data_IF_940450052681
#
_entry.id   IF_940450052681
#
_cell.length_a   1.000
_cell.length_b   1.000
_cell.length_c   1.000
_cell.angle_alpha   90.00
_cell.angle_beta   90.00
_cell.angle_gamma   90.00
#
_symmetry.space_group_name_H-M   'P 1'
#
loop_
_entity.id
_entity.type
_entity.pdbx_description
1 polymer ?
#
# COMPACT_ATOMS: atom_id res chain seq x y z
N UNK A 1 -11.14 -26.34 7.23
CA UNK A 1 -9.71 -26.61 7.24
C UNK A 1 -8.75 -25.61 7.40
N UNK A 2 -7.38 -25.74 7.67
CA UNK A 2 -6.38 -25.21 7.93
C UNK A 2 -5.77 -24.63 6.57
N UNK A 3 -5.80 -23.28 6.33
CA UNK A 3 -5.39 -22.37 5.40
C UNK A 3 -4.04 -22.56 5.65
N UNK A 4 -2.81 -22.93 4.31
CA UNK A 4 -1.43 -22.60 4.20
C UNK A 4 -1.00 -21.18 3.88
N UNK A 5 -0.19 -20.43 4.75
CA UNK A 5 0.21 -18.78 3.99
C UNK A 5 1.45 -19.08 4.06
N UNK A 6 1.72 -18.30 2.51
CA UNK A 6 3.05 -17.56 2.44
C UNK A 6 3.21 -16.35 2.88
N UNK A 7 3.52 -15.81 3.75
CA UNK A 7 4.21 -14.61 3.97
C UNK A 7 5.47 -13.91 3.55
N UNK A 8 5.20 -12.86 2.46
CA UNK A 8 6.32 -11.87 2.09
C UNK A 8 6.47 -11.14 2.45
N UNK A 9 7.74 -10.93 3.47
CA UNK A 9 8.56 -9.65 3.87
C UNK A 9 8.10 -9.65 5.47
N UNK A 10 8.57 -10.63 5.82
CA UNK A 10 7.79 -10.99 7.30
C UNK A 10 8.93 -10.75 8.66
N UNK A 11 9.87 -9.81 8.01
CA UNK A 11 11.04 -9.15 8.88
C UNK A 11 10.59 -7.64 8.94
N UNK A 12 9.23 -6.82 8.18
CA UNK A 12 9.13 -5.70 8.53
C UNK A 12 8.14 -5.46 8.93
N UNK A 13 7.84 -4.28 10.14
CA UNK A 13 6.90 -4.04 10.71
C UNK A 13 5.43 -4.93 10.54
N UNK A 14 5.29 -5.14 10.08
CA UNK A 14 4.01 -5.28 9.82
C UNK A 14 3.77 -6.60 9.30
N UNK A 15 4.88 -7.41 8.61
CA UNK A 15 5.22 -8.71 8.58
C UNK A 15 5.09 -9.64 9.85
N UNK A 16 6.02 -8.74 11.08
CA UNK A 16 6.28 -9.23 12.08
C UNK A 16 4.94 -9.32 12.53
N UNK A 17 4.04 -8.06 13.00
CA UNK A 17 2.51 -8.27 13.39
C UNK A 17 1.75 -9.47 13.04
N UNK A 18 1.71 -9.99 11.55
CA UNK A 18 1.67 -10.71 10.65
C UNK A 18 1.40 -11.98 11.09
N UNK A 19 2.72 -12.48 11.52
CA UNK A 19 3.40 -13.57 12.16
C UNK A 19 2.67 -13.73 13.36
N UNK A 20 2.60 -12.92 14.55
CA UNK A 20 1.73 -12.86 15.45
C UNK A 20 0.37 -13.43 15.79
N UNK A 21 -0.21 -12.61 14.89
CA UNK A 21 -1.50 -12.85 14.37
C UNK A 21 -1.85 -13.92 13.83
N UNK A 22 -1.18 -14.55 13.04
CA UNK A 22 -1.30 -16.31 12.21
C UNK A 22 -0.59 -17.30 13.57
N UNK A 23 0.03 -17.25 14.00
CA UNK A 23 0.48 -17.99 15.80
C UNK A 23 -0.86 -17.65 16.33
N UNK A 24 -1.38 -16.73 17.08
CA UNK A 24 -2.60 -16.73 18.02
C UNK A 24 -3.79 -17.45 16.95
N UNK A 25 -3.91 -18.07 15.90
CA UNK A 25 -4.73 -18.02 14.92
C UNK A 25 -4.51 -19.71 14.31
N UNK A 26 -3.71 -20.56 15.16
CA UNK A 26 -3.31 -21.70 14.13
C UNK A 26 -4.40 -22.91 14.01
N UNK A 27 -5.15 -23.01 15.11
CA UNK A 27 -6.37 -23.44 14.61
C UNK A 27 -7.61 -23.65 13.25
N UNK A 28 -6.85 -21.98 11.98
CA UNK A 28 -7.57 -21.21 11.12
C UNK A 28 -5.96 -21.51 10.49
N UNK A 29 -4.95 -21.35 10.91
CA UNK A 29 -3.93 -21.12 9.73
C UNK A 29 -2.67 -21.76 10.32
N UNK A 30 -1.53 -21.96 8.59
CA UNK A 30 -0.35 -22.87 9.25
C UNK A 30 0.70 -21.51 8.10
N UNK A 31 1.62 -21.01 8.97
CA UNK A 31 2.77 -20.39 8.04
C UNK A 31 3.43 -21.33 7.10
N UNK A 32 3.17 -21.51 6.04
CA UNK A 32 4.09 -22.36 4.97
C UNK A 32 5.08 -21.90 4.69
N UNK A 33 5.43 -20.66 4.43
CA UNK A 33 6.77 -20.05 4.10
C UNK A 33 6.93 -19.03 4.52
N UNK A 34 7.90 -18.48 4.13
CA UNK A 34 8.06 -16.75 4.55
C UNK A 34 8.90 -15.71 3.57
N UNK A 35 9.46 -15.05 3.41
CA UNK A 35 10.23 -14.50 2.56
C UNK A 35 11.07 -13.49 3.70
N UNK A 36 12.42 -12.73 3.07
CA UNK A 36 12.85 -11.89 3.78
C UNK A 36 12.69 -10.16 2.83
N UNK A 37 12.53 -9.73 3.33
CA UNK A 37 12.19 -8.41 3.11
C UNK A 37 13.87 -7.62 2.85
N UNK A 38 14.58 -7.34 1.96
CA UNK A 38 15.73 -6.82 1.97
C UNK A 38 15.87 -5.32 2.06
N UNK A 39 14.50 -4.31 2.34
CA UNK A 39 15.11 -3.52 2.83
C UNK A 39 14.82 -3.09 4.11
N UNK A 40 14.76 -3.79 5.22
CA UNK A 40 15.11 -3.90 6.53
C UNK A 40 16.14 -4.81 6.55
N UNK A 41 17.22 -4.52 6.92
CA UNK A 41 18.78 -4.60 7.26
C UNK A 41 18.46 -5.95 8.69
N UNK A 42 17.74 -6.96 8.66
CA UNK A 42 18.06 -7.70 10.23
C UNK A 42 17.66 -9.51 9.70
N UNK A 43 18.61 -9.58 9.34
CA UNK A 43 19.08 -10.97 9.02
C UNK A 43 18.73 -11.98 10.36
N UNK A 44 19.40 -11.50 11.33
CA UNK A 44 19.47 -12.34 12.73
C UNK A 44 18.08 -12.43 12.89
N UNK A 45 17.10 -11.51 13.01
CA UNK A 45 15.68 -11.69 13.10
C UNK A 45 15.11 -12.53 12.16
N UNK A 46 14.98 -12.65 10.74
CA UNK A 46 14.39 -13.01 9.91
C UNK A 46 14.79 -14.68 10.56
N UNK A 47 16.15 -15.04 10.86
CA UNK A 47 16.85 -17.07 11.26
C UNK A 47 16.50 -16.69 12.43
N UNK A 48 15.68 -16.35 13.45
CA UNK A 48 14.94 -16.44 14.57
C UNK A 48 13.27 -16.84 14.45
N UNK A 49 12.63 -16.10 13.15
CA UNK A 49 11.32 -16.41 12.38
C UNK A 49 11.38 -17.89 12.14
N UNK A 50 12.25 -18.07 11.36
CA UNK A 50 12.50 -19.60 10.77
C UNK A 50 12.49 -20.54 12.04
N UNK A 51 13.06 -20.57 12.50
CA UNK A 51 13.13 -21.20 13.88
C UNK A 51 12.26 -21.41 15.00
N UNK A 52 11.06 -20.33 15.57
CA UNK A 52 10.16 -20.06 16.38
C UNK A 52 8.69 -20.34 15.24
N UNK A 53 8.73 -20.71 13.86
CA UNK A 53 7.36 -20.97 13.51
C UNK A 53 7.39 -22.21 12.06
N UNK A 54 9.01 -22.31 11.72
CA UNK A 54 9.28 -23.46 11.39
C UNK A 54 8.70 -23.77 10.26
N UNK A 55 8.91 -22.60 8.96
CA UNK A 55 8.16 -22.95 7.71
C UNK A 55 8.74 -23.68 6.83
N UNK A 56 8.05 -24.34 6.11
CA UNK A 56 8.63 -25.76 5.15
C UNK A 56 9.79 -25.13 4.09
N UNK A 57 9.75 -23.65 3.68
CA UNK A 57 10.67 -23.33 2.44
C UNK A 57 10.88 -21.70 2.68
N UNK A 58 11.63 -21.33 2.72
CA UNK A 58 11.89 -19.28 2.88
C UNK A 58 12.41 -18.90 1.63
N UNK A 59 12.51 -17.56 1.21
CA UNK A 59 13.06 -17.04 -0.28
C UNK A 59 13.82 -15.52 0.17
N UNK A 60 15.17 -15.62 -0.48
CA UNK A 60 15.97 -14.79 0.21
C UNK A 60 16.43 -14.15 -1.32
N UNK A 61 16.26 -13.00 -1.58
CA UNK A 61 17.03 -12.38 -2.45
C UNK A 61 18.09 -12.59 -2.79
N UNK A 62 19.11 -12.32 -2.00
CA UNK A 62 20.40 -12.74 -2.42
C UNK A 62 21.11 -13.74 -1.74
N UNK A 63 22.35 -14.24 -2.56
CA UNK A 63 22.85 -15.25 -2.41
C UNK A 63 23.46 -15.16 -1.01
N UNK A 64 24.67 -14.02 -0.67
CA UNK A 64 25.28 -13.45 0.49
C UNK A 64 24.41 -14.27 1.89
N UNK A 65 23.29 -13.60 2.02
CA UNK A 65 21.89 -13.60 2.73
C UNK A 65 21.59 -15.45 3.09
N UNK A 66 21.22 -16.03 1.90
CA UNK A 66 20.90 -17.22 2.02
C UNK A 66 22.07 -18.14 2.71
N UNK A 67 23.08 -17.87 2.28
CA UNK A 67 24.74 -18.61 2.68
C UNK A 67 24.70 -18.85 4.26
N UNK A 68 24.10 -17.20 4.77
CA UNK A 68 24.50 -17.02 6.08
C UNK A 68 23.27 -18.39 7.08
N UNK A 69 21.93 -17.73 6.01
CA UNK A 69 20.90 -18.51 6.82
C UNK A 69 21.04 -20.01 6.87
N UNK A 70 21.54 -20.74 6.08
CA UNK A 70 21.76 -22.05 5.80
C UNK A 70 23.15 -22.52 6.87
N UNK A 71 23.54 -21.44 7.24
CA UNK A 71 24.61 -21.65 8.10
C UNK A 71 24.43 -22.28 9.53
N UNK A 72 22.86 -21.34 9.29
CA UNK A 72 21.88 -21.17 11.29
C UNK A 72 21.00 -21.97 11.42
N UNK A 73 20.51 -22.96 10.07
CA UNK A 73 18.93 -23.51 9.88
C UNK A 73 19.13 -24.33 9.05
N UNK A 74 17.98 -25.45 9.07
CA UNK A 74 17.83 -26.80 7.97
C UNK A 74 16.49 -26.01 6.92
N UNK A 75 16.39 -24.94 6.95
CA UNK A 75 15.32 -24.81 6.22
C UNK A 75 15.55 -25.01 4.92
N UNK A 76 14.84 -25.51 3.64
CA UNK A 76 14.87 -24.95 2.82
C UNK A 76 14.59 -23.70 1.86
N UNK A 77 15.98 -23.09 1.28
CA UNK A 77 15.91 -21.72 0.73
C UNK A 77 15.99 -21.52 -0.47
N UNK A 78 15.22 -20.56 -0.90
CA UNK A 78 15.19 -20.75 -2.96
C UNK A 78 15.74 -19.16 -2.98
N UNK A 79 16.65 -19.12 -3.33
CA UNK A 79 17.49 -17.73 -3.40
C UNK A 79 17.12 -17.00 -5.22
N UNK A 80 17.83 -15.91 -5.41
CA UNK A 80 17.61 -14.93 -6.55
C UNK A 80 16.07 -14.49 -7.00
N UNK A 81 15.99 -13.22 -7.22
CA UNK A 81 14.89 -12.68 -7.63
C UNK A 81 14.51 -13.75 -9.05
N UNK A 82 14.90 -14.15 -9.83
CA UNK A 82 14.75 -15.06 -11.02
C UNK A 82 14.11 -16.30 -10.58
N UNK A 83 14.05 -16.69 -9.12
CA UNK A 83 13.58 -17.84 -8.65
C UNK A 83 12.16 -17.99 -7.54
N UNK A 84 11.86 -16.39 -7.52
CA UNK A 84 10.89 -16.47 -6.99
C UNK A 84 9.50 -17.04 -7.57
N UNK A 85 9.03 -16.89 -8.82
CA UNK A 85 7.96 -17.72 -9.60
C UNK A 85 8.06 -19.77 -9.25
N UNK A 86 9.62 -20.10 -8.34
CA UNK A 86 9.20 -20.90 -8.12
C UNK A 86 9.03 -21.90 -6.81
N UNK A 87 9.29 -20.63 -5.87
CA UNK A 87 8.87 -20.22 -4.28
C UNK A 87 7.67 -20.42 -4.33
N UNK A 88 6.80 -19.35 -5.12
CA UNK A 88 5.31 -19.31 -4.82
C UNK A 88 4.18 -20.67 -5.82
N UNK A 89 5.23 -21.49 -6.45
CA UNK A 89 4.79 -22.68 -7.08
C UNK A 89 4.79 -23.75 -5.86
N UNK A 90 3.16 -24.08 -5.64
CA UNK A 90 3.02 -24.71 -4.59
C UNK A 90 1.42 -25.43 -4.59
N UNK A 91 0.88 -26.36 -4.71
CA UNK A 91 -0.50 -26.50 -4.31
C UNK A 91 -1.08 -26.68 -2.98
N UNK A 92 0.44 -26.39 -1.93
CA UNK A 92 -0.01 -26.40 -0.88
C UNK A 92 -0.33 -25.53 0.30
N UNK A 93 0.01 -24.03 -0.99
CA UNK A 93 -0.10 -22.74 -0.57
C UNK A 93 -1.73 -22.40 -0.72
N UNK A 94 -2.39 -21.77 0.01
CA UNK A 94 -4.01 -21.53 -0.17
C UNK A 94 -3.88 -20.26 -0.21
N UNK A 95 -2.83 -19.44 0.28
CA UNK A 95 -3.05 -17.59 0.38
C UNK A 95 -1.63 -16.96 0.56
N UNK A 96 -1.39 -15.82 -0.16
CA UNK A 96 -0.13 -15.42 0.05
C UNK A 96 -0.61 -14.06 0.92
N UNK A 97 -0.09 -13.16 1.71
CA UNK A 97 0.10 -12.29 2.14
C UNK A 97 1.47 -11.70 2.18
N UNK A 98 1.29 -10.42 1.55
CA UNK A 98 2.48 -9.30 1.24
C UNK A 98 2.71 -8.08 1.97
N UNK A 99 3.84 -8.12 3.01
CA UNK A 99 3.90 -7.01 3.75
C UNK A 99 4.89 -5.97 2.78
N UNK A 100 5.44 -6.68 1.51
CA UNK A 100 6.74 -5.71 0.86
C UNK A 100 6.26 -4.86 0.37
N UNK A 101 6.83 -3.61 0.18
CA UNK A 101 6.28 -2.30 -0.62
C UNK A 101 6.81 -1.59 -1.71
N UNK A 102 6.82 -1.50 -2.22
CA UNK A 102 7.02 0.06 -3.25
C UNK A 102 7.34 -0.87 -4.56
N UNK A 103 7.92 -0.70 -6.20
CA UNK A 103 8.21 -0.62 -7.16
C UNK A 103 8.19 -2.37 -7.23
N UNK A 104 9.64 -2.83 -6.56
CA UNK A 104 10.32 -3.87 -6.69
C UNK A 104 9.67 -4.66 -6.06
N UNK A 105 8.83 -4.70 -5.53
CA UNK A 105 7.16 -5.71 -4.87
C UNK A 105 6.34 -6.36 -6.00
N UNK A 106 6.33 -5.62 -7.41
CA UNK A 106 5.20 -5.75 -8.05
C UNK A 106 5.61 -7.05 -9.12
N UNK A 107 6.83 -7.11 -9.17
CA UNK A 107 7.08 -8.11 -9.89
C UNK A 107 6.16 -9.86 -8.99
N UNK A 108 6.81 -9.79 -7.95
CA UNK A 108 6.56 -10.92 -7.29
C UNK A 108 4.74 -10.79 -7.02
N UNK A 109 4.39 -9.84 -6.57
CA UNK A 109 2.78 -9.81 -6.69
C UNK A 109 2.27 -10.42 -8.23
N UNK A 110 2.78 -10.32 -8.94
CA UNK A 110 2.02 -10.35 -10.12
C UNK A 110 2.54 -12.16 -10.23
N UNK A 111 3.70 -12.59 -10.22
CA UNK A 111 4.17 -14.30 -10.22
C UNK A 111 2.93 -14.53 -9.34
N UNK A 112 2.63 -14.12 -8.15
CA UNK A 112 1.25 -14.77 -7.55
C UNK A 112 0.03 -14.96 -8.26
N UNK A 113 -0.01 -13.91 -8.65
CA UNK A 113 -1.27 -13.81 -9.05
C UNK A 113 -1.48 -14.80 -10.78
N UNK A 114 -0.38 -15.18 -11.18
CA UNK A 114 -0.17 -15.85 -12.34
C UNK A 114 -0.04 -17.49 -12.05
N UNK A 115 0.23 -17.64 -10.70
CA UNK A 115 -0.09 -19.05 -10.32
C UNK A 115 -1.52 -19.42 -9.53
N UNK A 116 -2.53 -18.34 -9.94
CA UNK A 116 -3.31 -18.21 -9.32
C UNK A 116 -3.95 -18.75 -7.96
N UNK A 117 -3.37 -17.87 -7.23
CA UNK A 117 -3.08 -17.85 -5.83
C UNK A 117 -3.33 -16.27 -4.94
N UNK A 118 -4.74 -16.23 -4.11
CA UNK A 118 -5.11 -15.25 -3.30
C UNK A 118 -4.13 -14.62 -2.76
N UNK A 119 -4.16 -13.21 -2.63
CA UNK A 119 -3.20 -12.51 -2.19
C UNK A 119 -3.75 -11.19 -1.54
N UNK A 120 -3.43 -10.86 -0.23
CA UNK A 120 -3.66 -9.70 0.17
C UNK A 120 -2.47 -8.69 0.48
N UNK A 121 -2.59 -7.45 0.26
CA UNK A 121 -1.90 -6.63 0.42
C UNK A 121 -1.44 -6.14 1.76
N UNK A 122 -0.40 -5.89 2.26
CA UNK A 122 -0.49 -5.33 3.51
C UNK A 122 -0.28 -3.99 3.18
N UNK A 123 0.79 -3.48 2.13
CA UNK A 123 1.10 -2.08 2.18
C UNK A 123 0.51 -1.74 1.01
N UNK A 124 0.30 -0.60 0.80
CA UNK A 124 -0.55 -0.32 -0.51
C UNK A 124 0.24 0.41 -1.45
N UNK A 125 1.37 0.85 -0.99
CA UNK A 125 1.85 1.57 -2.01
C UNK A 125 2.36 0.75 -3.23
N UNK A 126 2.53 -0.50 -3.34
CA UNK A 126 2.96 -1.48 -5.11
C UNK A 126 1.55 -1.27 -5.83
N UNK A 127 0.55 -1.19 -5.29
CA UNK A 127 -0.86 -0.89 -5.98
C UNK A 127 -0.53 0.59 -6.32
N UNK A 128 0.06 1.74 -5.59
CA UNK A 128 0.28 2.60 -6.29
C UNK A 128 0.51 3.20 -7.86
N UNK A 129 1.95 2.02 -7.76
CA UNK A 129 2.76 1.96 -9.11
C UNK A 129 1.81 1.74 -9.89
N UNK A 130 1.42 0.61 -9.95
CA UNK A 130 0.80 -0.60 -10.78
C UNK A 130 -0.70 -0.71 -10.77
N UNK A 131 -1.72 -0.26 -9.91
CA UNK A 131 -2.95 -0.60 -10.09
C UNK A 131 -3.67 -1.35 -10.99
N UNK A 132 -3.81 -0.44 -12.10
CA UNK A 132 -4.38 -0.70 -13.20
C UNK A 132 -3.84 -2.22 -13.66
N UNK A 133 -2.59 -2.48 -14.04
CA UNK A 133 -2.22 -3.88 -14.18
C UNK A 133 -2.66 -5.13 -12.97
N UNK A 134 -2.09 -4.66 -12.04
CA UNK A 134 -2.89 -5.57 -10.93
C UNK A 134 -3.89 -5.65 -11.07
N UNK A 135 -5.30 -4.89 -11.32
CA UNK A 135 -6.18 -5.15 -11.08
C UNK A 135 -6.88 -5.91 -11.96
N UNK A 136 -6.42 -5.57 -13.42
CA UNK A 136 -6.88 -6.53 -14.73
C UNK A 136 -6.02 -7.92 -14.37
N UNK A 137 -4.64 -8.06 -14.07
CA UNK A 137 -4.52 -9.09 -13.72
C UNK A 137 -5.66 -10.10 -12.96
N UNK A 138 -6.02 -9.95 -11.86
CA UNK A 138 -6.42 -10.03 -10.42
C UNK A 138 -7.68 -10.65 -11.61
N UNK A 139 -8.88 -9.90 -12.00
CA UNK A 139 -9.40 -10.32 -12.87
C UNK A 139 -9.67 -10.84 -13.89
N UNK A 140 -8.66 -11.19 -14.05
CA UNK A 140 -8.25 -11.91 -15.80
C UNK A 140 -8.09 -13.58 -15.38
N UNK A 141 -7.78 -13.88 -13.76
CA UNK A 141 -7.03 -14.74 -13.61
C UNK A 141 -8.05 -15.44 -11.87
N UNK A 142 -8.91 -14.51 -11.79
CA UNK A 142 -10.06 -14.89 -11.13
C UNK A 142 -9.63 -15.42 -9.34
N UNK A 143 -8.70 -14.58 -8.73
CA UNK A 143 -7.75 -14.65 -7.32
C UNK A 143 -8.83 -13.58 -6.96
N UNK A 144 -9.37 -13.99 -5.93
CA UNK A 144 -9.41 -13.14 -4.91
C UNK A 144 -8.04 -12.24 -4.20
N UNK A 145 -8.11 -11.25 -4.29
CA UNK A 145 -7.22 -9.59 -3.79
C UNK A 145 -7.96 -8.75 -2.91
N UNK A 146 -6.91 -8.37 -1.46
CA UNK A 146 -7.39 -7.11 -0.96
C UNK A 146 -6.68 -6.65 -0.59
N UNK A 147 -6.57 -5.47 0.26
CA UNK A 147 -5.96 -4.38 0.21
C UNK A 147 -6.19 -3.83 1.57
N UNK A 148 -5.17 -3.83 2.79
CA UNK A 148 -4.85 -3.10 4.32
C UNK A 148 -4.84 -1.49 3.49
N UNK A 149 -6.36 -1.23 3.46
CA UNK A 149 -6.25 0.10 3.50
C UNK A 149 -7.91 0.62 4.37
N UNK A 150 -8.04 1.26 5.07
CA UNK A 150 -9.07 1.79 6.24
C UNK A 150 -10.30 1.80 4.88
N UNK A 151 -9.93 2.88 3.68
CA UNK A 151 -11.29 3.24 2.99
C UNK A 151 -11.55 2.10 2.30
N UNK A 152 -10.53 0.75 1.91
CA UNK A 152 -10.95 -0.30 0.97
C UNK A 152 -11.73 -0.90 1.81
N UNK A 153 -11.36 -1.62 3.15
CA UNK A 153 -11.58 -2.37 4.31
C UNK A 153 -13.30 -1.62 4.63
N UNK A 154 -13.29 -0.11 4.79
CA UNK A 154 -14.91 -0.11 4.72
C UNK A 154 -15.96 -0.19 3.29
N UNK A 155 -15.45 -0.22 2.61
CA UNK A 155 -15.93 -0.24 1.04
C UNK A 155 -16.35 -1.88 0.80
N UNK A 156 -14.92 -2.63 0.96
CA UNK A 156 -15.47 -3.93 1.11
C UNK A 156 -16.86 -4.47 1.93
N UNK A 157 -16.55 -3.35 3.24
CA UNK A 157 -17.38 -4.11 4.63
C UNK A 157 -19.04 -3.69 3.90
N UNK A 158 -19.52 -2.65 3.28
CA UNK A 158 -20.46 -1.93 2.58
C UNK A 158 -21.16 -2.82 1.77
N UNK A 159 -20.29 -3.35 0.86
CA UNK A 159 -20.42 -3.65 -0.48
C UNK A 159 -20.53 -5.78 -0.25
N UNK A 160 -20.35 -6.19 1.00
CA UNK A 160 -21.24 -7.49 1.37
C UNK A 160 -22.43 -7.58 1.15
N UNK A 161 -23.15 -6.30 1.51
CA UNK A 161 -24.43 -5.96 1.53
C UNK A 161 -25.41 -4.82 0.61
N UNK A 162 -24.58 -4.48 -0.10
CA UNK A 162 -24.64 -3.36 -0.93
C UNK A 162 -24.36 -3.70 -2.70
N UNK A 163 -24.97 -3.21 -3.57
CA UNK A 163 -24.55 -2.97 -4.84
C UNK A 163 -24.01 -1.84 -4.98
N UNK A 164 -22.30 -1.72 -5.78
CA UNK A 164 -21.87 -0.72 -6.02
C UNK A 164 -22.27 0.33 -6.94
N UNK A 165 -23.28 0.04 -7.56
CA UNK A 165 -23.98 1.13 -8.82
C UNK A 165 -25.00 1.53 -8.01
N UNK A 166 -25.27 1.46 -6.57
CA UNK A 166 -26.11 2.15 -5.91
C UNK A 166 -25.14 3.48 -4.73
N UNK A 167 -23.75 4.05 -5.32
CA UNK A 167 -23.04 4.33 -4.77
C UNK A 167 -22.89 5.59 -5.39
N UNK A 168 -23.68 6.64 -4.89
CA UNK A 168 -23.73 8.12 -5.69
C UNK A 168 -22.08 8.95 -5.50
N UNK A 169 -22.08 9.25 -4.17
CA UNK A 169 -20.64 9.69 -3.45
C UNK A 169 -19.64 8.47 -2.59
N UNK A 170 -18.46 8.88 -3.07
CA UNK A 170 -17.37 8.45 -2.17
C UNK A 170 -16.76 9.89 -1.42
N UNK A 171 -17.00 9.93 -0.28
CA UNK A 171 -16.65 10.93 0.59
C UNK A 171 -15.16 10.59 1.43
N UNK A 172 -14.10 11.42 1.03
CA UNK A 172 -12.46 10.92 2.04
C UNK A 172 -12.29 11.92 2.50
N UNK A 173 -11.62 11.72 3.83
CA UNK A 173 -11.66 12.80 5.15
C UNK A 173 -9.85 12.26 5.55
N UNK A 174 -9.48 13.87 5.84
CA UNK A 174 -8.25 13.90 6.16
C UNK A 174 -8.59 14.62 7.58
N UNK A 175 -7.24 14.76 8.09
CA UNK A 175 -7.16 15.49 9.39
C UNK A 175 -7.24 17.64 9.11
N UNK A 176 -7.43 18.03 9.65
CA UNK A 176 -7.43 19.77 9.56
C UNK A 176 -6.12 19.75 9.59
N UNK A 177 -5.71 21.12 9.22
CA UNK A 177 -3.81 21.24 9.32
C UNK A 177 -3.87 22.24 9.76
N UNK A 178 -2.52 22.00 11.26
CA UNK A 178 -2.26 23.29 12.12
C UNK A 178 -1.33 23.78 10.99
N UNK A 179 -1.68 24.74 10.31
CA UNK A 179 -1.04 25.89 9.19
C UNK A 179 0.48 26.40 9.51
N UNK A 180 0.76 26.20 10.58
CA UNK A 180 2.00 26.41 11.10
C UNK A 180 3.34 25.29 11.10
N UNK A 181 3.01 24.00 10.52
CA UNK A 181 3.99 23.00 10.65
C UNK A 181 4.75 22.62 9.75
N UNK A 182 6.23 23.15 9.65
CA UNK A 182 6.73 22.82 8.52
C UNK A 182 7.51 21.40 8.40
N UNK A 183 6.96 20.50 7.64
CA UNK A 183 7.89 19.24 7.76
C UNK A 183 9.12 19.49 7.64
N UNK A 184 10.00 18.44 8.32
CA UNK A 184 11.33 18.37 8.35
C UNK A 184 11.88 17.00 8.82
N UNK A 185 13.02 16.93 7.96
CA UNK A 185 13.00 15.16 7.74
C UNK A 185 14.08 14.98 9.17
N UNK A 186 14.27 16.13 10.54
CA UNK A 186 15.08 15.49 11.45
C UNK A 186 13.56 14.86 12.23
N UNK A 187 12.59 15.05 12.41
CA UNK A 187 11.14 14.33 13.09
C UNK A 187 11.07 13.30 12.63
N UNK A 188 11.58 12.66 11.68
CA UNK A 188 11.17 11.40 11.68
C UNK A 188 12.30 10.45 11.62
N UNK A 189 12.09 9.50 12.57
CA UNK A 189 13.06 7.92 13.02
C UNK A 189 13.37 7.39 11.09
N UNK A 190 12.41 7.44 9.98
CA UNK A 190 12.61 6.38 9.47
C UNK A 190 11.75 6.94 8.14
N UNK A 191 11.96 6.81 6.51
CA UNK A 191 11.57 7.35 5.38
C UNK A 191 9.79 7.04 5.46
N UNK A 192 9.38 6.01 5.83
CA UNK A 192 7.80 5.67 5.98
C UNK A 192 7.21 6.77 6.31
N UNK A 193 7.63 7.23 7.96
CA UNK A 193 6.78 8.13 8.90
C UNK A 193 6.96 9.27 8.34
N UNK A 194 8.09 10.14 7.78
CA UNK A 194 8.37 11.19 6.87
C UNK A 194 7.34 11.42 6.00
N UNK A 195 7.12 10.18 4.83
CA UNK A 195 6.60 9.74 3.86
C UNK A 195 5.06 10.24 4.17
N UNK A 196 4.82 9.48 5.13
CA UNK A 196 2.81 9.73 5.36
C UNK A 196 2.88 11.22 6.33
N UNK A 197 3.82 11.47 6.61
CA UNK A 197 3.49 12.94 7.17
C UNK A 197 3.15 14.33 6.09
N UNK A 198 4.32 13.57 5.11
CA UNK A 198 4.52 15.11 3.58
C UNK A 198 3.19 14.37 2.90
N UNK A 199 2.52 12.99 3.06
CA UNK A 199 1.52 13.24 2.09
C UNK A 199 -0.14 13.40 3.08
N UNK A 200 -0.06 13.55 3.96
CA UNK A 200 -0.96 13.86 5.02
C UNK A 200 -1.16 15.81 4.73
N UNK A 201 -0.23 16.12 5.26
CA UNK A 201 -0.26 17.49 5.18
C UNK A 201 -0.50 18.28 3.88
N UNK A 202 -0.06 17.43 2.93
CA UNK A 202 -0.30 18.00 1.36
C UNK A 202 -1.51 17.55 0.55
N UNK A 203 -2.56 17.23 1.27
CA UNK A 203 -3.51 15.89 0.82
C UNK A 203 -3.15 15.08 -0.17
N UNK A 204 -2.20 14.41 -0.28
CA UNK A 204 -1.41 13.34 -1.24
C UNK A 204 -1.81 11.91 -0.65
N UNK A 205 -2.53 11.83 0.57
CA UNK A 205 -2.89 10.81 0.94
C UNK A 205 -4.68 10.60 0.56
N UNK A 206 -5.34 11.44 0.51
CA UNK A 206 -6.59 11.53 -0.58
C UNK A 206 -6.49 11.01 -1.71
N UNK A 207 -5.86 11.77 -2.57
CA UNK A 207 -5.00 11.24 -3.94
C UNK A 207 -4.75 9.63 -4.09
N UNK A 208 -4.06 9.08 -3.11
CA UNK A 208 -3.48 8.21 -2.98
C UNK A 208 -5.49 6.94 -2.76
N UNK A 209 -5.77 7.15 -1.48
CA UNK A 209 -6.77 6.50 -1.31
C UNK A 209 -7.64 6.53 -2.57
N UNK A 210 -7.97 7.51 -2.74
CA UNK A 210 -9.32 7.80 -4.61
C UNK A 210 -8.55 6.84 -5.72
N UNK A 211 -7.22 6.77 -5.82
CA UNK A 211 -6.81 6.33 -7.27
C UNK A 211 -6.30 4.62 -6.69
N UNK A 212 -6.62 4.15 -5.20
CA UNK A 212 -6.85 2.83 -4.97
C UNK A 212 -8.42 2.50 -5.22
N UNK A 213 -9.17 3.27 -5.16
CA UNK A 213 -10.69 2.62 -4.58
C UNK A 213 -11.53 3.21 -6.54
N UNK A 214 -10.65 3.95 -7.02
CA UNK A 214 -10.70 3.83 -8.49
C UNK A 214 -10.39 2.63 -9.23
N UNK A 215 -9.18 2.37 -8.78
CA UNK A 215 -9.00 1.14 -10.13
C UNK A 215 -8.89 -0.14 -9.76
N UNK A 216 -9.72 -0.97 -7.79
CA UNK A 216 -10.38 -1.64 -7.54
C UNK A 216 -12.02 -1.52 -7.81
N UNK A 217 -12.38 -0.53 -7.86
CA UNK A 217 -14.14 -0.84 -8.06
C UNK A 217 -14.73 0.14 -9.38
N UNK A 218 -13.77 0.85 -10.14
CA UNK A 218 -13.76 1.51 -11.30
C UNK A 218 -15.09 2.60 -10.69
N UNK A 219 -15.17 3.21 -9.90
CA UNK A 219 -15.64 4.15 -9.05
C UNK A 219 -15.72 5.61 -10.40
N UNK A 220 -16.43 6.41 -10.77
CA UNK A 220 -16.04 7.34 -11.71
C UNK A 220 -15.54 8.20 -10.63
N UNK A 221 -14.77 9.26 -11.21
CA UNK A 221 -13.49 10.21 -10.47
C UNK A 221 -14.51 11.55 -9.69
N UNK A 222 -15.50 11.55 -10.76
CA UNK A 222 -16.49 12.88 -9.87
C UNK A 222 -17.10 12.43 -9.20
N UNK A 223 -17.58 11.11 -8.32
CA UNK A 223 -18.03 11.03 -7.58
C UNK A 223 -17.29 10.58 -6.14
N UNK A 224 -16.29 11.08 -5.92
CA UNK A 224 -15.30 11.40 -5.03
C UNK A 224 -15.44 13.09 -4.60
N UNK A 225 -15.43 13.07 -3.26
CA UNK A 225 -15.08 14.35 -2.44
C UNK A 225 -14.40 14.32 -1.12
N UNK A 226 -14.24 15.76 -0.94
CA UNK A 226 -12.80 15.38 -0.46
C UNK A 226 -13.06 16.58 1.19
N UNK A 227 -12.70 16.08 2.27
CA UNK A 227 -13.31 16.42 3.69
C UNK A 227 -11.98 17.00 4.56
N UNK A 228 -11.82 18.21 5.14
CA UNK A 228 -10.84 18.00 6.48
C UNK A 228 -12.16 17.37 7.85
N UNK A 229 -11.65 17.42 8.14
CA UNK A 229 -11.93 17.29 9.87
C UNK A 229 -11.19 17.72 11.22
N UNK A 230 -11.83 18.06 12.34
CA UNK A 230 -10.96 18.26 13.69
C UNK A 230 -9.99 17.24 13.96
N UNK A 231 -10.54 15.87 14.33
CA UNK A 231 -9.70 14.82 14.82
C UNK A 231 -10.38 14.06 14.03
N UNK A 232 -9.47 12.94 13.58
CA UNK A 232 -9.08 11.68 12.73
C UNK A 232 -10.32 10.39 13.30
N UNK A 233 -11.06 11.25 13.57
CA UNK A 233 -13.09 10.22 13.46
C UNK A 233 -13.33 9.45 11.76
N UNK A 234 -13.38 10.03 10.97
CA UNK A 234 -14.09 9.74 10.06
C UNK A 234 -13.09 9.37 9.10
N UNK A 235 -13.17 7.93 8.72
CA UNK A 235 -12.03 7.25 7.64
C UNK A 235 -12.84 8.10 6.29
N UNK A 236 -14.17 7.16 6.20
CA UNK A 236 -14.76 7.44 4.71
C UNK A 236 -16.45 7.75 4.80
N UNK A 237 -16.82 8.19 4.63
CA UNK A 237 -18.41 8.57 4.26
C UNK A 237 -18.79 7.79 3.09
N UNK A 238 -19.72 7.13 2.51
CA UNK A 238 -20.34 6.20 1.65
C UNK A 238 -21.66 6.82 1.32
N UNK A 239 -22.23 7.61 0.29
CA UNK A 239 -23.65 8.06 0.14
C UNK A 239 -24.00 7.51 -1.13
N UNK A 240 -25.22 6.90 -0.54
CA UNK A 240 -26.17 6.20 -1.45
C UNK A 240 -27.11 7.21 -2.36
N UNK A 241 -27.34 6.30 -4.20
CA UNK A 241 -28.42 7.10 -4.60
C UNK A 241 -29.81 7.06 -3.57
N UNK A 242 -30.53 6.87 -2.97
CA UNK A 242 -31.92 6.90 -2.30
C UNK A 242 -31.00 7.82 -1.79
N UNK A 243 -30.06 8.56 -1.14
CA UNK A 243 -29.72 9.55 -0.10
C UNK A 243 -29.48 9.57 1.30
N UNK A 244 -29.21 7.89 1.63
CA UNK A 244 -28.73 7.72 2.91
C UNK A 244 -27.10 7.49 2.77
N UNK A 245 -26.58 8.29 3.51
CA UNK A 245 -24.84 8.07 4.00
C UNK A 245 -24.60 7.12 4.99
N UNK A 246 -23.46 5.91 4.95
CA UNK A 246 -22.94 5.38 6.01
C UNK A 246 -21.63 5.95 6.15
N UNK A 247 -20.88 6.46 7.71
CA UNK A 247 -19.89 6.61 8.14
C UNK A 247 -19.38 6.01 8.23
N UNK A 248 -18.42 5.59 8.04
CA UNK A 248 -17.52 4.54 8.68
C UNK A 248 -16.21 5.17 9.47
N UNK A 249 -16.46 4.85 11.21
CA UNK A 249 -15.17 5.48 12.08
C UNK A 249 -13.92 4.81 11.74
N UNK A 250 -12.91 5.62 11.83
CA UNK A 250 -11.59 5.29 11.53
C UNK A 250 -11.42 4.41 12.99
N UNK A 251 -11.16 3.38 12.84
CA UNK A 251 -10.41 2.43 14.05
C UNK A 251 -9.13 2.42 13.20
N UNK A 252 -8.45 2.59 14.28
CA UNK A 252 -6.69 2.75 14.51
C UNK A 252 -6.08 1.84 14.61
N UNK A 253 -7.07 0.48 14.60
CA UNK A 253 -6.59 -0.98 14.99
C UNK A 253 -6.99 -1.70 14.08
N UNK A 254 -5.41 -2.27 13.76
CA UNK A 254 -5.72 -2.82 12.61
C UNK A 254 -5.52 -4.48 12.70
N UNK A 255 -5.70 -4.94 14.55
CA UNK A 255 -6.32 -6.35 14.44
C UNK A 255 -7.83 -6.71 13.56
N UNK A 256 -8.84 -5.63 13.65
CA UNK A 256 -10.06 -5.31 13.04
C UNK A 256 -9.85 -5.81 11.26
N UNK A 257 -8.92 -5.02 10.61
CA UNK A 257 -8.65 -5.56 9.08
C UNK A 257 -8.16 -6.70 9.42
N UNK A 258 -7.27 -7.49 9.96
CA UNK A 258 -7.03 -8.85 10.05
C UNK A 258 -8.29 -9.62 10.18
N UNK A 259 -8.87 -9.09 11.35
CA UNK A 259 -10.23 -9.94 11.55
C UNK A 259 -11.27 -10.16 10.75
N UNK A 260 -11.77 -9.06 9.93
CA UNK A 260 -12.44 -8.88 8.42
C UNK A 260 -12.05 -10.08 7.31
N UNK A 261 -10.76 -10.02 6.92
CA UNK A 261 -10.29 -10.41 5.73
C UNK A 261 -9.85 -11.96 6.32
N UNK A 262 -9.40 -12.14 7.40
CA UNK A 262 -8.74 -13.97 7.62
C UNK A 262 -9.51 -14.43 8.80
N UNK A 263 -10.36 -13.89 9.38
CA UNK A 263 -11.47 -14.76 10.68
C UNK A 263 -12.69 -15.01 9.97
N UNK A 264 -13.26 -14.37 9.21
CA UNK A 264 -14.99 -14.90 8.61
C UNK A 264 -15.60 -14.74 9.69
N UNK A 265 -15.59 -13.68 9.93
CA UNK A 265 -16.90 -13.38 11.47
C UNK A 265 -16.94 -13.83 12.34
N UNK A 266 -16.83 -14.93 12.66
CA UNK A 266 -17.08 -16.51 13.64
C UNK A 266 -16.54 -15.81 15.08
N UNK A 267 -15.96 -14.99 15.45
CA UNK A 267 -15.07 -14.13 16.26
C UNK A 267 -14.80 -12.86 16.35
N UNK A 268 -15.95 -11.99 16.44
CA UNK A 268 -16.43 -10.46 16.17
C UNK A 268 -15.64 -10.47 17.83
N UNK A 269 -14.55 -10.16 18.54
CA UNK A 269 -13.69 -9.63 19.78
C UNK A 269 -13.99 -8.45 19.61
N UNK A 270 -14.86 -8.03 20.83
CA UNK A 270 -15.10 -6.90 21.15
C UNK A 270 -13.80 -5.98 21.52
N UNK A 271 -13.92 -4.69 20.33
CA UNK A 271 -12.60 -4.09 20.75
C UNK A 271 -12.94 -3.08 21.61
N UNK A 272 -12.12 -3.01 22.83
CA UNK A 272 -11.75 -2.06 23.90
C UNK A 272 -12.33 -0.46 23.08
N UNK A 273 -13.24 -0.58 22.90
CA UNK A 273 -13.97 1.32 22.43
C UNK A 273 -13.03 2.35 23.59
N UNK A 274 -13.00 3.14 22.97
CA UNK A 274 -12.76 4.41 23.19
C UNK A 274 -14.41 4.90 23.71
N UNK A 275 -14.11 5.43 24.95
CA UNK A 275 -15.93 5.97 25.43
C UNK A 275 -16.32 6.93 24.19
N UNK A 276 -17.58 6.61 23.75
CA UNK A 276 -18.19 7.03 22.45
C UNK A 276 -19.08 8.49 22.91
N UNK A 277 -19.38 8.56 24.45
CA UNK A 277 -20.15 9.25 24.87
C UNK A 277 -19.27 11.04 25.13
N UNK A 278 -18.82 11.42 24.67
CA UNK A 278 -17.67 12.77 24.62
C UNK A 278 -16.98 13.05 23.26
N UNK A 279 -17.61 12.14 21.95
CA UNK A 279 -17.42 12.53 20.56
C UNK A 279 -17.77 13.70 19.92
N UNK A 280 -17.35 14.87 20.12
CA UNK A 280 -17.66 15.89 18.91
C UNK A 280 -17.16 16.08 17.91
N UNK A 281 -17.15 16.13 16.73
CA UNK A 281 -16.62 16.19 15.73
C UNK A 281 -17.14 17.40 14.18
N UNK A 282 -15.93 17.93 13.64
CA UNK A 282 -16.92 18.94 12.92
C UNK A 282 -15.72 18.67 11.50
N UNK A 283 -16.52 18.69 9.84
CA UNK A 283 -15.77 18.35 8.88
C UNK A 283 -16.06 19.40 8.37
N UNK A 284 -15.36 19.35 7.01
CA UNK A 284 -15.44 20.91 6.36
C UNK A 284 -15.24 20.46 4.53
N UNK A 285 -16.24 21.08 3.74
CA UNK A 285 -15.68 20.19 2.22
C UNK A 285 -14.12 21.19 1.82
N UNK A 286 -13.19 19.72 1.51
CA UNK A 286 -12.46 20.76 0.84
C UNK A 286 -12.59 21.18 -0.78
N UNK A 287 -12.29 22.31 -1.51
CA UNK A 287 -12.22 22.63 -2.66
C UNK A 287 -11.00 22.15 -3.37
N UNK A 288 -10.90 21.13 -4.47
CA UNK A 288 -9.76 20.66 -4.55
C UNK A 288 -8.97 21.63 -5.51
N UNK A 289 -9.78 22.28 -6.19
CA UNK A 289 -8.82 23.46 -7.20
C UNK A 289 -7.81 24.62 -6.58
N UNK A 290 -8.18 24.40 -4.87
CA UNK A 290 -7.11 24.96 -4.13
C UNK A 290 -6.05 24.63 -3.23
N UNK A 291 -5.94 22.94 -3.51
CA UNK A 291 -5.18 22.41 -3.18
C UNK A 291 -3.69 21.69 -4.11
N UNK A 292 -2.79 22.21 -4.09
CA UNK A 292 -1.80 21.88 -5.41
C UNK A 292 -1.98 20.40 -5.65
N UNK A 293 -1.64 19.69 -4.75
CA UNK A 293 -1.19 18.28 -5.05
C UNK A 293 -2.79 17.56 -5.36
N UNK A 294 -3.83 17.44 -4.40
CA UNK A 294 -4.82 16.86 -4.70
C UNK A 294 -5.70 17.40 -6.23
N UNK A 295 -5.61 18.48 -6.26
CA UNK A 295 -5.90 19.28 -7.69
C UNK A 295 -5.27 18.48 -8.74
N UNK A 296 -3.87 18.20 -8.87
CA UNK A 296 -2.96 17.51 -9.56
C UNK A 296 -3.36 15.82 -9.75
N UNK A 297 -3.44 15.69 -9.04
CA UNK A 297 -3.47 14.05 -8.72
C UNK A 297 -5.03 13.54 -9.69
N UNK A 298 -5.64 14.62 -9.00
CA UNK A 298 -7.59 14.13 -10.08
C UNK A 298 -7.23 14.47 -11.75
N UNK A 299 -6.49 15.32 -11.70
CA UNK A 299 -5.88 15.68 -13.32
C UNK A 299 -5.15 14.80 -14.05
N UNK A 300 -4.32 14.02 -13.52
CA UNK A 300 -3.62 13.05 -13.83
C UNK A 300 -4.18 11.37 -14.23
N UNK A 301 -5.19 11.09 -12.90
CA UNK A 301 -6.06 10.46 -13.32
C UNK A 301 -6.91 10.35 -14.00
N UNK A 302 -7.82 11.12 -14.37
CA UNK A 302 -8.56 12.11 -16.08
C UNK A 302 -8.03 11.84 -16.72
N UNK A 303 -6.35 12.39 -16.78
CA UNK A 303 -5.50 11.53 -18.19
C UNK A 303 -5.21 10.73 -18.47
N UNK A 304 -5.24 10.02 -17.12
CA UNK A 304 -4.97 8.51 -17.36
C UNK A 304 -3.66 8.44 -18.12
N UNK A 305 -3.36 7.32 -18.67
CA UNK A 305 -2.40 6.58 -19.09
C UNK A 305 -0.92 6.32 -18.20
N UNK A 306 0.34 6.92 -18.29
CA UNK A 306 1.26 7.16 -17.18
C UNK A 306 1.74 8.21 -16.55
N UNK A 307 0.22 8.94 -16.91
CA UNK A 307 0.51 10.50 -15.61
C UNK A 307 -0.16 9.90 -14.23
N UNK A 308 -0.84 9.17 -13.84
CA UNK A 308 -0.95 8.84 -12.51
C UNK A 308 0.60 8.16 -11.74
N UNK A 309 1.16 7.22 -12.40
CA UNK A 309 2.70 7.01 -12.08
C UNK A 309 3.44 8.12 -12.05
N UNK A 310 3.69 8.81 -12.99
CA UNK A 310 4.83 9.71 -13.11
C UNK A 310 4.61 10.61 -11.84
N UNK A 311 3.39 10.93 -11.66
CA UNK A 311 2.70 11.93 -10.19
C UNK A 311 3.17 10.87 -9.17
N UNK A 312 3.32 9.97 -8.84
CA UNK A 312 3.19 8.94 -7.74
C UNK A 312 5.10 8.90 -7.45
N UNK A 313 5.80 8.40 -8.46
CA UNK A 313 6.66 8.05 -8.45
C UNK A 313 8.05 9.37 -8.40
N UNK A 314 8.07 10.63 -9.22
CA UNK A 314 8.49 12.03 -8.69
C UNK A 314 7.92 12.26 -7.72
N UNK A 315 7.31 12.31 -6.89
CA UNK A 315 6.72 12.55 -5.06
C UNK A 315 7.92 11.70 -4.54
N UNK A 316 7.45 10.42 -4.66
CA UNK A 316 8.40 9.47 -3.70
C UNK A 316 9.71 9.55 -3.97
N UNK A 317 10.34 9.62 -4.71
CA UNK A 317 11.78 9.86 -5.44
C UNK A 317 12.37 11.01 -4.70
N UNK A 318 11.46 12.17 -5.02
CA UNK A 318 12.04 13.44 -4.32
C UNK A 318 11.46 13.35 -2.83
N UNK A 319 11.07 13.08 -2.28
CA UNK A 319 10.76 12.74 -1.09
C UNK A 319 12.27 12.15 -0.31
N UNK A 320 12.31 10.64 -1.29
CA UNK A 320 13.51 9.89 -0.75
C UNK A 320 14.74 10.68 -0.69
N UNK A 321 15.18 11.31 -1.69
CA UNK A 321 16.45 12.17 -1.80
C UNK A 321 16.76 13.05 -1.25
N UNK A 322 15.09 14.00 -0.49
CA UNK A 322 14.96 14.46 0.44
C UNK A 322 15.68 14.29 1.77
N UNK A 323 15.10 13.00 2.36
CA UNK A 323 15.18 12.33 3.45
C UNK A 323 16.64 11.63 3.64
N UNK A 324 16.90 11.48 2.49
CA UNK A 324 18.67 11.41 2.13
C UNK A 324 19.59 12.56 2.33
N UNK A 325 18.93 13.82 2.93
CA UNK A 325 19.86 14.47 2.36
C UNK A 325 20.79 14.48 1.28
N UNK A 326 20.64 14.24 0.34
CA UNK A 326 20.75 14.82 -1.51
C UNK A 326 20.40 15.69 -1.92
N UNK A 327 18.81 15.96 -1.69
CA UNK A 327 18.55 17.39 -2.01
C UNK A 327 17.88 18.21 -0.99
N UNK A 328 18.15 19.91 -0.99
CA UNK A 328 17.36 20.13 0.43
C UNK A 328 15.96 20.35 0.82
N UNK A 329 15.64 20.57 1.65
CA UNK A 329 14.22 20.46 2.13
C UNK A 329 13.87 21.70 1.30
N UNK A 330 13.92 22.41 0.78
CA UNK A 330 12.96 23.94 0.77
C UNK A 330 12.89 23.98 -1.09
N UNK A 331 12.79 22.60 -1.84
CA UNK A 331 12.33 22.63 -3.11
C UNK A 331 11.07 22.98 -3.26
N UNK A 332 10.92 23.07 -4.71
CA UNK A 332 9.47 23.36 -4.99
C UNK A 332 9.23 21.57 -6.01
N UNK A 333 9.09 20.64 -4.89
CA UNK A 333 8.33 19.24 -5.33
C UNK A 333 7.05 19.53 -6.15
N UNK A 334 5.89 20.38 -6.20
CA UNK A 334 4.90 20.80 -6.88
C UNK A 334 5.50 21.11 -8.31
N UNK A 335 6.06 21.98 -8.65
CA UNK A 335 6.81 22.53 -9.74
C UNK A 335 7.84 21.80 -10.42
N UNK A 336 8.12 20.52 -9.91
CA UNK A 336 9.04 19.87 -10.04
C UNK A 336 8.08 18.76 -10.75
N UNK A 337 7.04 17.93 -10.09
CA UNK A 337 5.89 16.93 -10.60
C UNK A 337 5.57 17.66 -12.04
N UNK A 338 5.03 19.00 -11.94
CA UNK A 338 4.63 19.04 -12.88
C UNK A 338 5.48 19.59 -14.43
N UNK A 339 6.82 19.87 -13.85
CA UNK A 339 7.62 19.83 -15.14
C UNK A 339 7.91 18.13 -16.06
N UNK A 340 7.82 16.87 -15.17
CA UNK A 340 7.69 16.27 -14.90
C UNK A 340 6.50 15.50 -16.05
N UNK A 341 5.28 16.03 -15.78
CA UNK A 341 4.34 15.52 -16.72
C UNK A 341 3.84 16.09 -17.53
N UNK A 342 5.00 17.22 -17.77
CA UNK A 342 5.08 17.75 -19.02
C UNK A 342 5.98 17.14 -19.83
N UNK A 343 7.08 16.32 -19.67
CA UNK A 343 7.72 15.60 -20.32
C UNK A 343 7.20 14.11 -21.02
N UNK A 344 6.98 14.03 -22.44
CA UNK A 344 6.97 13.81 -23.57
C UNK A 344 7.48 12.47 -23.40
N UNK A 345 8.39 12.53 -22.78
CA UNK A 345 9.38 11.06 -22.66
C UNK A 345 8.97 9.80 -21.89
N UNK A 346 7.88 10.60 -20.84
CA UNK A 346 7.93 9.39 -20.12
C UNK A 346 5.97 9.14 -19.61
N UNK A 347 5.43 9.41 -21.13
CA UNK A 347 3.97 9.04 -21.32
C UNK A 347 3.85 8.10 -21.71
N UNK A 348 2.90 7.51 -21.42
CA UNK A 348 2.66 5.99 -22.09
C UNK A 348 1.17 6.10 -21.84
N UNK A 349 0.76 5.89 -23.53
CA UNK A 349 -1.01 5.54 -22.97
C UNK A 349 -1.63 4.30 -22.50
N UNK A 350 -0.26 3.33 -22.16
CA UNK A 350 -1.13 2.22 -22.14
C UNK A 350 0.49 1.35 -21.46
N UNK A 351 0.76 1.89 -19.78
CA UNK A 351 1.93 1.02 -19.62
C UNK A 351 1.83 0.01 -18.82
N UNK A 352 2.62 -0.99 -19.32
CA UNK A 352 3.17 -2.50 -18.95
C UNK A 352 4.06 -2.41 -18.02
N UNK A 353 3.95 -2.95 -17.54
CA UNK A 353 4.92 -3.34 -15.80
C UNK A 353 6.35 -2.70 -16.53
N UNK A 354 7.05 -3.12 -17.81
CA UNK A 354 8.49 -2.66 -18.05
C UNK A 354 8.27 -1.08 -18.54
N UNK A 355 7.46 -0.55 -18.53
CA UNK A 355 6.91 0.29 -19.08
C UNK A 355 7.40 1.86 -17.77
N UNK A 356 6.46 0.89 -17.07
CA UNK A 356 6.17 1.44 -15.26
C UNK A 356 8.15 1.59 -14.80
N UNK A 357 8.86 0.17 -14.81
CA UNK A 357 9.80 0.59 -14.50
C UNK A 357 11.23 1.40 -15.47
N UNK A 358 10.74 1.48 -16.56
CA UNK A 358 11.52 2.24 -17.24
C UNK A 358 11.03 4.03 -17.15
N UNK A 359 10.05 4.11 -16.98
CA UNK A 359 9.28 5.47 -16.22
C UNK A 359 9.88 5.49 -14.99
N UNK A 360 10.20 4.83 -13.80
CA UNK A 360 10.80 4.84 -12.89
C UNK A 360 12.71 5.28 -13.07
N UNK A 361 12.80 4.54 -14.08
CA UNK A 361 14.77 4.44 -13.99
C UNK A 361 14.48 6.22 -14.31
N UNK A 362 14.13 6.53 -15.77
CA UNK A 362 14.07 8.14 -15.56
C UNK A 362 14.13 9.15 -15.35
N UNK A 363 13.19 8.69 -14.41
CA UNK A 363 12.95 9.86 -13.62
C UNK A 363 13.61 10.16 -12.33
N UNK A 364 14.53 8.72 -11.86
CA UNK A 364 15.35 8.85 -11.18
C UNK A 364 16.36 9.41 -11.37
N UNK A 365 16.91 9.21 -12.93
CA UNK A 365 18.09 9.92 -13.78
C UNK A 365 17.54 11.08 -14.08
N UNK A 366 16.76 11.89 -13.97
CA UNK A 366 16.40 13.14 -14.80
C UNK A 366 16.37 13.96 -13.21
N UNK A 367 16.02 13.22 -12.09
CA UNK A 367 16.22 13.93 -10.51
C UNK A 367 17.69 13.83 -10.24
N UNK A 368 18.38 12.43 -9.95
CA UNK A 368 19.79 12.75 -10.43
C UNK A 368 20.81 13.78 -10.97
N UNK A 369 20.24 13.61 -12.20
CA UNK A 369 20.89 15.02 -13.03
C UNK A 369 20.82 16.68 -13.13
N UNK A 370 19.38 16.98 -12.57
CA UNK A 370 19.08 17.89 -11.76
C UNK A 370 19.62 18.80 -10.87
N UNK A 371 20.18 17.79 -9.56
CA UNK A 371 20.37 18.04 -8.47
C UNK A 371 22.22 17.32 -8.59
N UNK A 372 22.49 17.33 -9.30
CA UNK A 372 24.01 16.84 -9.10
C UNK A 372 24.17 15.11 -8.38
N UNK A 373 23.12 14.51 -7.92
CA UNK A 373 23.41 13.64 -7.09
C UNK A 373 24.64 12.41 -7.59
N UNK A 374 25.44 12.21 -7.01
CA UNK A 374 26.24 11.12 -7.29
C UNK A 374 25.55 9.76 -7.27
N UNK A 375 26.01 8.56 -7.89
CA UNK A 375 25.16 7.29 -7.87
C UNK A 375 26.45 6.64 -6.14
#
# INVERSE_FOLDING_TARGET
MIKNITLLGSNNDIGIKTIEFLKNNTNKFKIYSLSYDSKVDNLDFFISQIKDVSPKKVFIPLEKDAEYIESKTKVEIITGTENFPEFIKSNEIDQVISSLSGLSSVKKILSTIYEFKDITLLNTSPFLYCGRIITNEVKSKGVNFNIFSYPVYSLDFILKSSNINFIKNINLFTKQKNKKEKITINDYKDFGSYLKAYYSENNIRLVNDMFIIYYLYNIPIDNFNFYEQSERIINIEIKFLNGTSVFFKANLDIDSIFNYYFLDNEKIVENKEKDLDKISFSYKKIDPTKEKFLSLGIETLKKGGSFPIIYYITIETLLYYIYKRKIKENIDIYKIVKEFLEDKTLYDKFPDLSSVYAIDNKINEKIKNKFNIKN
#
